data_IF_505981038455
#
_entry.id   IF_505981038455
#
_cell.length_a   1.000
_cell.length_b   1.000
_cell.length_c   1.000
_cell.angle_alpha   90.00
_cell.angle_beta   90.00
_cell.angle_gamma   90.00
#
_symmetry.space_group_name_H-M   'P 1'
#
loop_
_entity.id
_entity.type
_entity.pdbx_description
1 polymer ?
#
# COMPACT_ATOMS: atom_id res chain seq x y z
N UNK A 1 -6.51 -2.81 2.10
CA UNK A 1 -6.26 -2.85 0.58
C UNK A 1 -6.98 -2.07 -0.07
N UNK A 2 -6.00 -1.72 -1.27
CA UNK A 2 -6.88 -1.05 -1.44
C UNK A 2 -6.62 -1.34 -3.60
N UNK A 3 -7.36 -1.17 -4.00
CA UNK A 3 -7.52 -1.54 -5.51
C UNK A 3 -6.36 -0.42 -6.25
N UNK A 4 -6.27 -0.64 -7.69
CA UNK A 4 -5.71 -0.03 -8.35
C UNK A 4 -5.95 1.14 -8.88
N UNK A 5 -7.30 1.62 -8.70
CA UNK A 5 -8.63 3.08 -8.73
C UNK A 5 -8.35 3.68 -7.60
N UNK A 6 -7.52 3.21 -6.38
CA UNK A 6 -7.38 4.06 -5.45
C UNK A 6 -6.64 5.67 -5.16
N UNK A 7 -7.75 6.46 -4.89
CA UNK A 7 -7.18 7.84 -4.18
C UNK A 7 -6.76 7.86 -3.26
N UNK A 8 -5.50 8.76 -2.91
CA UNK A 8 -5.12 8.79 -2.07
C UNK A 8 -4.88 10.48 -1.12
N UNK A 9 -5.95 10.76 -0.61
CA UNK A 9 -6.21 11.97 -0.17
C UNK A 9 -5.19 12.57 0.89
N UNK A 10 -4.48 13.81 0.42
CA UNK A 10 -3.78 14.28 1.34
C UNK A 10 -3.87 15.91 1.95
N UNK A 11 -4.52 15.72 3.19
CA UNK A 11 -4.82 17.26 3.81
C UNK A 11 -4.20 17.72 4.78
N UNK A 12 -3.94 19.31 4.36
CA UNK A 12 -3.05 19.18 5.60
C UNK A 12 -3.96 20.55 6.12
N UNK A 13 -3.79 20.56 7.64
CA UNK A 13 -4.98 21.48 8.41
C UNK A 13 -4.08 22.49 9.39
N UNK A 14 -5.05 23.44 10.09
CA UNK A 14 -4.13 24.13 10.80
C UNK A 14 -5.11 24.60 12.00
N UNK A 15 -5.14 25.12 13.33
CA UNK A 15 -5.52 25.19 14.37
C UNK A 15 -4.70 26.56 14.87
N UNK A 16 -5.32 27.64 15.41
CA UNK A 16 -5.37 28.58 16.03
C UNK A 16 -5.44 27.99 17.95
N UNK A 17 -4.26 28.87 18.46
CA UNK A 17 -4.70 28.02 19.66
C UNK A 17 -5.96 29.14 20.71
N UNK A 18 -6.92 28.62 20.89
CA UNK A 18 -7.50 29.58 21.92
C UNK A 18 -6.64 30.62 23.46
N UNK A 19 -6.46 31.61 22.89
CA UNK A 19 -5.99 32.11 24.27
C UNK A 19 -4.75 33.11 23.83
N UNK A 20 -4.31 32.82 22.52
CA UNK A 20 -3.33 34.22 21.98
C UNK A 20 -4.01 35.00 21.77
N UNK A 21 -3.94 35.79 22.66
CA UNK A 21 -4.71 37.58 22.54
C UNK A 21 -3.60 38.17 21.56
N UNK A 22 -4.60 39.11 20.95
CA UNK A 22 -3.84 39.76 19.86
C UNK A 22 -3.37 41.15 20.79
N UNK A 23 -1.93 40.74 21.23
CA UNK A 23 -1.39 42.53 21.77
C UNK A 23 0.03 41.62 22.32
N UNK A 24 0.42 41.27 21.08
CA UNK A 24 2.09 40.95 21.11
C UNK A 24 3.23 41.43 20.08
N UNK A 25 3.51 42.83 20.58
CA UNK A 25 4.10 43.79 19.71
C UNK A 25 5.30 43.07 18.53
N UNK A 26 5.72 42.94 17.48
CA UNK A 26 6.18 42.08 16.27
C UNK A 26 7.61 43.20 17.00
N UNK A 27 8.27 42.23 17.24
CA UNK A 27 9.80 43.20 17.64
C UNK A 27 10.26 43.32 15.96
N UNK A 28 10.67 44.46 15.51
CA UNK A 28 11.26 44.45 14.24
C UNK A 28 12.70 44.34 14.43
N UNK A 29 12.79 43.16 14.57
CA UNK A 29 14.62 42.67 14.47
C UNK A 29 14.71 41.18 14.37
N UNK A 30 13.90 40.54 12.96
CA UNK A 30 14.76 39.00 12.84
C UNK A 30 14.97 39.18 11.64
N UNK A 31 15.04 40.41 10.53
CA UNK A 31 16.39 40.09 9.86
C UNK A 31 17.50 39.98 9.81
N UNK A 32 18.36 38.66 9.41
CA UNK A 32 19.63 37.99 9.25
C UNK A 32 19.93 37.08 10.46
N UNK A 33 20.11 35.96 10.08
CA UNK A 33 20.78 34.94 11.16
C UNK A 33 19.66 33.20 10.59
N UNK A 34 19.80 33.07 9.37
CA UNK A 34 19.52 31.42 9.30
C UNK A 34 21.02 31.42 8.38
N UNK A 35 21.94 30.72 9.79
CA UNK A 35 22.69 29.90 9.59
C UNK A 35 23.13 28.63 11.15
N UNK A 36 23.15 27.38 10.62
CA UNK A 36 24.55 26.52 10.98
C UNK A 36 23.60 25.66 12.51
N UNK A 37 22.61 24.60 12.31
CA UNK A 37 22.85 23.19 13.21
C UNK A 37 22.78 22.94 14.33
N UNK A 38 22.30 21.87 14.80
CA UNK A 38 22.32 21.08 15.74
C UNK A 38 23.31 21.76 17.22
N UNK A 39 22.54 21.20 18.13
CA UNK A 39 23.41 21.46 19.99
C UNK A 39 22.34 21.30 21.03
N UNK A 40 22.37 20.30 21.81
CA UNK A 40 21.92 19.84 22.94
C UNK A 40 21.65 20.65 24.18
N UNK A 41 20.51 20.76 24.74
CA UNK A 41 20.33 20.69 26.13
C UNK A 41 18.99 21.20 26.71
N UNK A 42 18.42 20.35 27.19
CA UNK A 42 17.73 20.48 29.18
C UNK A 42 17.46 21.90 29.18
N UNK A 43 16.39 21.98 29.78
CA UNK A 43 15.31 23.40 30.24
C UNK A 43 14.11 22.75 31.10
N UNK A 44 14.06 22.85 32.67
CA UNK A 44 12.38 22.01 33.45
C UNK A 44 11.40 22.77 33.32
N UNK A 45 10.22 22.24 33.96
CA UNK A 45 9.25 22.68 34.99
C UNK A 45 8.06 23.26 34.29
N UNK A 46 6.79 22.75 34.34
CA UNK A 46 6.22 22.99 35.23
C UNK A 46 4.97 21.86 35.81
N UNK A 47 4.96 21.53 37.16
CA UNK A 47 4.05 20.88 37.54
C UNK A 47 3.57 21.66 39.25
N UNK A 48 2.59 21.12 39.57
CA UNK A 48 1.88 21.27 40.75
C UNK A 48 0.86 22.77 40.90
N UNK A 49 -0.13 22.65 41.63
CA UNK A 49 -0.63 22.16 42.67
C UNK A 49 -1.73 20.93 42.78
N UNK A 50 -1.66 20.09 43.55
CA UNK A 50 -2.20 19.82 44.35
C UNK A 50 -3.36 20.53 45.80
N UNK A 51 -4.30 19.97 46.58
CA UNK A 51 -4.57 18.20 47.15
C UNK A 51 -5.55 18.33 47.72
N UNK A 52 -6.16 17.76 48.05
CA UNK A 52 -7.23 17.26 49.29
C UNK A 52 -8.48 16.57 49.46
N UNK A 53 -8.56 15.68 49.82
CA UNK A 53 -9.82 14.74 50.19
C UNK A 53 -10.23 14.61 51.60
N UNK A 54 -10.71 13.90 52.45
CA UNK A 54 -12.23 13.15 52.12
C UNK A 54 -13.38 13.18 53.29
N UNK A 55 -14.54 12.71 52.53
CA UNK A 55 -15.61 12.47 53.63
C UNK A 55 -17.25 12.92 53.00
N UNK A 56 -17.60 11.85 53.50
CA UNK A 56 -19.10 11.63 52.71
C UNK A 56 -20.06 12.12 53.46
N UNK A 57 -22.06 11.98 53.23
CA UNK A 57 -22.75 12.88 52.53
C UNK A 57 -24.05 13.38 53.86
N UNK A 58 -25.52 13.25 54.41
CA UNK A 58 -25.91 13.58 53.33
C UNK A 58 -27.10 14.82 53.42
N UNK A 59 -28.18 14.73 52.58
CA UNK A 59 -29.09 15.67 52.67
C UNK A 59 -29.62 16.22 50.90
N UNK A 60 -31.18 15.36 51.08
CA UNK A 60 -32.05 15.20 50.25
C UNK A 60 -32.72 17.25 50.26
N UNK A 61 -33.23 17.45 48.73
CA UNK A 61 -34.10 18.85 48.53
C UNK A 61 -33.75 19.15 47.38
N UNK A 62 -34.79 18.99 46.46
CA UNK A 62 -35.38 19.00 45.23
C UNK A 62 -34.23 20.28 44.71
N UNK A 63 -34.09 20.54 43.17
CA UNK A 63 -34.93 21.22 42.56
C UNK A 63 -33.77 20.88 40.91
N UNK A 64 -34.37 20.46 40.28
CA UNK A 64 -33.76 20.18 38.52
C UNK A 64 -33.13 21.40 38.09
N UNK A 65 -31.71 21.44 38.72
CA UNK A 65 -31.12 22.47 37.67
C UNK A 65 -29.94 21.09 37.46
N UNK A 66 -30.49 21.04 36.12
CA UNK A 66 -29.46 20.19 34.96
C UNK A 66 -28.14 21.69 35.02
N UNK A 67 -26.81 20.81 35.65
CA UNK A 67 -25.88 21.20 35.95
C UNK A 67 -25.34 21.02 34.29
N UNK A 68 -25.37 22.20 33.70
CA UNK A 68 -24.46 22.05 32.31
C UNK A 68 -23.51 21.63 32.59
N UNK A 69 -22.41 20.45 31.47
CA UNK A 69 -21.10 20.27 31.63
C UNK A 69 -20.38 21.96 31.85
N UNK A 70 -19.47 21.77 32.45
CA UNK A 70 -18.73 22.82 32.77
C UNK A 70 -17.97 23.53 31.37
N UNK A 71 -17.64 25.04 31.26
CA UNK A 71 -17.52 25.51 29.35
C UNK A 71 -16.65 24.72 29.19
N UNK A 72 -16.84 23.53 28.16
CA UNK A 72 -16.10 22.73 26.92
C UNK A 72 -14.88 23.31 26.89
N UNK A 73 -14.08 23.36 27.21
CA UNK A 73 -12.32 22.99 26.96
C UNK A 73 -12.33 23.20 25.79
N UNK A 74 -11.93 24.42 25.29
CA UNK A 74 -11.97 25.17 23.85
C UNK A 74 -11.63 23.73 23.27
N UNK A 75 -11.91 23.35 22.14
CA UNK A 75 -11.71 21.90 21.25
C UNK A 75 -10.57 22.81 20.20
N UNK A 76 -9.76 22.37 19.85
CA UNK A 76 -8.60 23.40 18.67
C UNK A 76 -9.89 23.36 17.25
N UNK A 77 -10.39 24.20 16.62
CA UNK A 77 -10.83 24.25 15.35
C UNK A 77 -9.79 24.04 14.80
N UNK A 78 -9.77 22.89 14.12
CA UNK A 78 -8.72 22.84 12.97
C UNK A 78 -9.98 22.99 11.48
N UNK A 79 -8.60 24.13 10.78
CA UNK A 79 -9.03 24.34 9.26
C UNK A 79 -8.32 23.71 8.10
N UNK A 80 -9.02 23.48 7.08
CA UNK A 80 -8.85 22.76 5.79
C UNK A 80 -7.90 23.94 5.32
N UNK A 81 -6.43 23.31 5.41
CA UNK A 81 -5.61 24.76 4.23
C UNK A 81 -5.17 24.14 3.19
N UNK A 82 -4.93 23.09 2.51
CA UNK A 82 -4.53 22.74 1.65
C UNK A 82 -4.49 21.29 1.47
N UNK A 83 -4.70 20.88 0.17
CA UNK A 83 -4.88 19.30 0.29
C UNK A 83 -4.35 18.76 -1.46
N UNK A 84 -4.22 17.74 -1.53
CA UNK A 84 -3.78 16.97 -2.72
C UNK A 84 -4.13 15.38 -3.04
N UNK A 85 -4.22 14.99 -4.19
CA UNK A 85 -5.10 13.75 -4.34
C UNK A 85 -3.95 13.03 -4.99
N UNK A 86 -3.51 12.23 -4.86
CA UNK A 86 -2.33 10.79 -5.64
C UNK A 86 -2.88 9.76 -6.00
N UNK A 87 -2.95 8.92 -7.21
CA UNK A 87 -3.38 8.06 -7.23
C UNK A 87 -2.11 7.19 -8.13
N UNK A 88 -2.63 5.65 -8.29
CA UNK A 88 -1.73 4.75 -9.54
C UNK A 88 -1.03 5.85 -10.65
N UNK A 89 -1.22 6.54 -10.98
CA UNK A 89 -0.42 7.72 -11.89
C UNK A 89 1.01 8.35 -11.10
N UNK A 90 1.05 8.57 -9.63
CA UNK A 90 2.22 9.30 -8.89
C UNK A 90 2.95 8.15 -8.18
N UNK A 91 2.60 6.90 -8.65
CA UNK A 91 3.50 5.97 -7.79
C UNK A 91 4.72 5.69 -8.42
N UNK A 92 5.99 5.77 -8.08
CA UNK A 92 7.43 5.99 -8.37
C UNK A 92 8.54 5.40 -6.97
N UNK A 93 9.21 4.79 -7.96
CA UNK A 93 10.24 4.66 -6.77
C UNK A 93 10.88 5.49 -5.77
N UNK A 94 10.95 6.99 -6.62
CA UNK A 94 11.58 8.20 -6.71
C UNK A 94 10.62 9.43 -5.97
N UNK A 95 11.09 9.94 -4.60
CA UNK A 95 10.22 11.03 -4.33
C UNK A 95 10.33 12.21 -5.70
N UNK A 96 8.71 12.71 -5.17
CA UNK A 96 8.38 13.70 -6.40
C UNK A 96 7.50 14.81 -5.42
N UNK A 97 7.75 15.96 -6.69
CA UNK A 97 6.86 17.24 -6.24
C UNK A 97 5.64 17.36 -6.67
N UNK A 98 4.57 17.35 -5.58
CA UNK A 98 3.08 17.39 -5.92
C UNK A 98 2.69 18.78 -5.52
N UNK A 99 1.79 19.10 -6.45
CA UNK A 99 1.22 20.80 -6.01
C UNK A 99 -0.11 20.38 -5.59
N UNK A 100 0.11 21.40 -4.14
CA UNK A 100 -1.22 21.20 -3.36
C UNK A 100 -2.48 22.57 -3.72
N UNK A 101 -3.49 21.77 -3.74
CA UNK A 101 -4.79 22.97 -3.82
C UNK A 101 -5.15 23.37 -2.81
N UNK A 102 -4.75 24.79 -2.84
CA UNK A 102 -5.32 26.08 -1.39
C UNK A 102 -6.68 26.23 -1.13
N UNK A 103 -6.95 25.50 0.05
CA UNK A 103 -8.61 26.05 0.30
C UNK A 103 -8.70 26.36 1.50
N UNK A 104 -7.85 27.26 1.89
CA UNK A 104 -7.84 28.69 2.91
C UNK A 104 -6.94 29.67 2.07
N UNK A 105 -7.32 30.99 2.89
CA UNK A 105 -7.23 31.84 2.24
C UNK A 105 -6.89 33.10 3.61
N UNK A 106 -5.93 34.07 3.27
CA UNK A 106 -5.74 35.04 4.38
C UNK A 106 -6.16 35.18 5.32
N UNK A 107 -8.27 35.50 4.82
CA UNK A 107 -8.57 35.98 6.12
C UNK A 107 -9.19 34.55 6.54
N UNK A 108 -8.73 33.58 6.68
CA UNK A 108 -9.23 32.51 7.36
C UNK A 108 -7.83 32.39 9.16
N UNK A 109 -8.24 32.39 10.24
CA UNK A 109 -7.85 32.82 11.74
C UNK A 109 -6.85 32.14 11.63
N UNK A 110 -6.59 30.69 10.78
CA UNK A 110 -5.87 30.44 11.16
C UNK A 110 -4.83 29.92 9.81
N UNK A 111 -4.97 30.56 9.00
CA UNK A 111 -3.88 30.60 7.41
C UNK A 111 -2.43 30.95 7.65
N UNK A 112 -1.85 30.11 6.81
CA UNK A 112 -0.54 30.35 7.39
C UNK A 112 0.12 30.19 5.61
N UNK A 113 0.89 31.18 5.01
CA UNK A 113 1.46 30.94 3.95
C UNK A 113 2.29 29.92 3.46
N UNK A 114 1.67 28.99 2.72
CA UNK A 114 2.11 27.52 1.68
C UNK A 114 2.92 28.18 0.44
N UNK A 115 3.95 27.35 0.48
CA UNK A 115 4.39 27.13 -1.07
C UNK A 115 3.68 26.30 -2.05
N UNK A 116 2.46 25.83 -1.79
CA UNK A 116 1.72 25.21 -2.49
C UNK A 116 2.51 23.98 -3.08
N UNK A 117 3.14 23.29 -2.51
CA UNK A 117 4.04 22.29 -2.79
C UNK A 117 4.28 21.14 -2.16
N UNK A 118 3.82 19.88 -2.14
CA UNK A 118 4.91 18.98 -1.04
C UNK A 118 5.33 17.82 -2.14
N UNK A 119 6.23 17.38 -1.44
CA UNK A 119 7.18 16.24 -1.85
C UNK A 119 6.89 15.33 -0.96
N UNK A 120 6.85 13.87 -1.56
CA UNK A 120 6.72 12.54 -1.19
C UNK A 120 6.70 11.49 -2.18
N UNK A 121 7.07 10.35 -1.74
CA UNK A 121 7.26 8.81 -2.49
C UNK A 121 6.02 8.00 -2.14
N UNK A 122 5.55 8.12 -3.29
CA UNK A 122 4.01 7.34 -3.54
C UNK A 122 4.64 5.21 -3.74
N UNK A 123 4.81 5.01 -2.90
CA UNK A 123 5.39 3.30 -3.03
C UNK A 123 3.81 2.56 -2.93
N UNK A 124 3.56 1.87 -4.23
CA UNK A 124 2.32 1.14 -4.10
C UNK A 124 3.10 -0.62 -4.86
N UNK A 125 2.67 -2.12 -4.28
CA UNK A 125 3.05 -2.98 -4.19
C UNK A 125 1.61 -3.79 -4.31
N UNK A 126 1.86 -4.76 -5.64
CA UNK A 126 0.48 -5.49 -6.08
C UNK A 126 0.73 -6.82 -5.61
N UNK A 127 -0.35 -7.00 -4.53
CA UNK A 127 -0.29 -8.74 -4.17
C UNK A 127 0.24 -9.67 -4.87
N UNK A 128 -0.74 -10.10 -6.12
CA UNK A 128 -0.29 -10.55 -7.48
C UNK A 128 1.15 -11.00 -7.60
N UNK A 129 2.22 -9.65 -7.25
CA UNK A 129 3.97 -10.06 -7.25
C UNK A 129 4.40 -10.36 -6.07
N UNK A 130 3.42 -10.44 -4.85
CA UNK A 130 4.23 -10.94 -3.91
C UNK A 130 3.49 -12.23 -3.44
N UNK A 131 1.95 -12.83 -3.38
CA UNK A 131 1.22 -13.36 -2.69
C UNK A 131 1.36 -14.71 -4.21
N UNK A 132 1.23 -15.85 -4.63
CA UNK A 132 1.23 -16.76 -5.19
C UNK A 132 -0.17 -16.77 -6.02
N UNK A 133 -0.90 -16.57 -7.12
CA UNK A 133 -2.28 -16.41 -7.62
C UNK A 133 -2.66 -17.94 -7.76
N UNK A 134 -1.59 -18.66 -7.76
CA UNK A 134 -1.68 -20.37 -7.86
C UNK A 134 -1.18 -21.10 -7.63
N UNK A 135 -1.21 -22.41 -6.66
CA UNK A 135 0.45 -23.19 -6.77
C UNK A 135 -0.77 -24.44 -7.05
N UNK A 136 0.25 -25.62 -8.10
CA UNK A 136 -0.16 -26.63 -7.89
C UNK A 136 0.47 -27.58 -8.56
N UNK A 137 0.44 -28.95 -9.12
CA UNK A 137 1.23 -29.67 -9.89
C UNK A 137 0.35 -29.94 -10.95
N UNK A 138 1.50 -29.62 -12.32
CA UNK A 138 1.10 -29.40 -13.74
C UNK A 138 2.57 -30.44 -14.34
N UNK A 139 2.95 -30.87 -15.67
CA UNK A 139 3.53 -31.66 -16.37
C UNK A 139 3.47 -30.66 -17.44
N UNK A 140 4.76 -30.37 -18.29
CA UNK A 140 5.48 -30.24 -18.79
C UNK A 140 4.64 -30.99 -20.33
N UNK A 141 4.46 -30.76 -21.67
CA UNK A 141 3.89 -31.34 -22.33
C UNK A 141 4.96 -30.86 -23.58
N UNK A 142 5.51 -31.47 -24.14
CA UNK A 142 6.81 -31.52 -25.03
C UNK A 142 6.29 -30.82 -26.65
N UNK A 143 6.62 -30.44 -27.58
CA UNK A 143 6.15 -30.30 -28.94
C UNK A 143 5.95 -31.64 -29.58
N UNK A 144 4.61 -31.12 -30.03
CA UNK A 144 4.44 -32.58 -30.58
C UNK A 144 4.40 -34.02 -29.94
N UNK A 145 4.15 -33.99 -28.76
CA UNK A 145 4.13 -35.31 -28.18
C UNK A 145 2.41 -35.31 -27.86
N UNK A 146 2.21 -36.71 -28.22
CA UNK A 146 0.69 -36.88 -27.94
C UNK A 146 0.22 -37.46 -26.54
N UNK A 147 0.68 -36.62 -25.61
CA UNK A 147 0.49 -37.05 -23.80
C UNK A 147 1.57 -35.88 -23.09
N UNK A 148 1.15 -36.07 -21.65
CA UNK A 148 2.30 -35.61 -20.92
C UNK A 148 3.53 -36.22 -20.68
N UNK A 149 4.38 -35.35 -21.23
CA UNK A 149 5.34 -35.54 -21.44
C UNK A 149 6.57 -35.04 -19.97
N UNK A 150 7.19 -36.03 -19.39
CA UNK A 150 8.05 -36.12 -18.08
C UNK A 150 7.67 -35.73 -17.10
N UNK A 151 8.55 -35.40 -15.48
CA UNK A 151 8.06 -35.35 -14.50
C UNK A 151 7.04 -34.12 -13.94
N UNK A 152 5.65 -34.76 -12.92
CA UNK A 152 5.67 -33.57 -12.38
C UNK A 152 6.04 -32.29 -11.67
N UNK A 153 5.67 -31.42 -11.93
CA UNK A 153 6.44 -30.28 -11.42
C UNK A 153 5.35 -29.53 -10.68
N UNK A 154 5.74 -28.56 -9.11
CA UNK A 154 5.18 -28.02 -8.68
C UNK A 154 5.27 -26.69 -8.93
N UNK A 155 4.07 -26.28 -9.57
CA UNK A 155 4.00 -24.61 -10.47
C UNK A 155 3.25 -23.85 -9.12
N UNK A 156 4.33 -22.47 -9.48
CA UNK A 156 3.59 -21.51 -8.19
C UNK A 156 3.50 -20.16 -9.40
N UNK A 157 2.88 -19.80 -9.64
CA UNK A 157 1.93 -18.35 -10.50
C UNK A 157 2.25 -17.22 -9.79
N UNK A 158 3.25 -16.23 -9.89
CA UNK A 158 3.66 -15.22 -8.97
C UNK A 158 4.11 -14.19 -9.70
N UNK A 159 4.36 -12.44 -9.36
CA UNK A 159 4.92 -12.03 -10.29
C UNK A 159 4.85 -12.05 -11.59
N UNK A 160 6.35 -12.26 -12.38
CA UNK A 160 6.50 -12.03 -13.96
C UNK A 160 6.41 -13.56 -14.21
N UNK A 161 5.83 -14.27 -13.27
CA UNK A 161 5.98 -15.84 -14.18
C UNK A 161 5.50 -16.88 -13.47
N UNK A 162 5.39 -17.68 -14.73
CA UNK A 162 4.89 -19.27 -13.69
C UNK A 162 6.41 -19.86 -13.56
N UNK A 163 6.96 -20.29 -12.02
CA UNK A 163 7.31 -21.12 -11.61
C UNK A 163 7.70 -22.49 -11.32
N UNK A 164 8.33 -23.38 -12.33
CA UNK A 164 8.26 -24.80 -11.68
C UNK A 164 9.18 -25.17 -10.51
N UNK A 165 9.16 -25.86 -9.97
CA UNK A 165 9.82 -26.36 -8.92
C UNK A 165 9.81 -28.30 -9.36
N UNK A 166 10.81 -29.08 -9.04
CA UNK A 166 10.50 -30.56 -8.79
C UNK A 166 9.81 -31.15 -8.07
N UNK A 167 9.63 -29.86 -6.67
CA UNK A 167 8.77 -30.30 -5.34
C UNK A 167 8.41 -29.08 -4.86
N UNK A 168 7.35 -29.00 -3.59
CA UNK A 168 6.85 -28.07 -2.87
C UNK A 168 7.49 -27.81 -2.28
N UNK A 169 8.49 -28.28 -1.79
CA UNK A 169 9.73 -28.23 -0.49
C UNK A 169 10.58 -27.34 -1.24
N UNK A 170 11.39 -27.89 -2.84
CA UNK A 170 12.05 -26.59 -3.21
C UNK A 170 11.70 -25.18 -3.34
N UNK A 171 10.18 -25.39 -3.29
CA UNK A 171 9.72 -23.96 -3.57
C UNK A 171 9.81 -23.19 -2.46
N UNK A 172 9.45 -23.86 -1.08
CA UNK A 172 9.56 -23.23 -0.02
C UNK A 172 10.52 -22.85 0.65
N UNK A 173 11.74 -24.03 0.06
CA UNK A 173 12.97 -23.63 0.61
C UNK A 173 13.74 -22.37 -0.45
N UNK A 174 12.98 -21.86 -0.99
CA UNK A 174 13.62 -20.61 -2.28
C UNK A 174 14.64 -20.87 -3.04
N UNK A 175 14.92 -22.06 -3.45
CA UNK A 175 15.75 -22.74 -4.49
C UNK A 175 15.12 -21.66 -5.94
N UNK A 176 16.56 -22.47 -6.75
CA UNK A 176 15.96 -21.89 -8.10
C UNK A 176 15.04 -23.03 -9.16
N UNK A 177 14.30 -22.41 -9.81
CA UNK A 177 13.14 -23.00 -10.40
C UNK A 177 13.74 -23.72 -11.44
N UNK A 178 13.12 -25.39 -11.59
CA UNK A 178 13.71 -26.16 -12.90
C UNK A 178 13.35 -25.18 -14.27
N UNK A 179 11.66 -24.77 -14.03
CA UNK A 179 11.56 -24.35 -15.59
C UNK A 179 11.13 -22.92 -14.80
N UNK A 180 10.76 -21.89 -15.46
CA UNK A 180 10.43 -20.52 -15.40
C UNK A 180 9.75 -19.83 -17.06
N UNK A 181 8.33 -19.71 -16.87
CA UNK A 181 7.47 -19.35 -18.18
C UNK A 181 7.35 -18.09 -17.83
N UNK A 182 7.79 -17.02 -18.42
CA UNK A 182 7.62 -15.69 -18.36
C UNK A 182 5.77 -15.18 -18.86
N UNK A 183 5.64 -14.52 -17.81
CA UNK A 183 3.98 -14.02 -17.87
C UNK A 183 4.18 -12.48 -17.39
N UNK A 184 3.55 -12.14 -19.25
CA UNK A 184 3.68 -10.21 -19.41
C UNK A 184 2.30 -10.23 -20.16
N UNK A 185 2.42 -8.89 -19.92
CA UNK A 185 0.69 -8.69 -20.67
C UNK A 185 0.66 -8.81 -21.99
N UNK A 186 1.62 -9.23 -22.83
CA UNK A 186 1.43 -10.27 -24.04
C UNK A 186 1.29 -11.61 -23.74
N UNK A 187 1.04 -12.19 -22.98
CA UNK A 187 0.90 -13.52 -22.36
C UNK A 187 -0.28 -13.52 -23.04
N UNK A 188 -0.75 -14.41 -23.76
CA UNK A 188 -1.77 -15.46 -24.13
C UNK A 188 -2.15 -16.68 -23.50
N UNK A 189 -3.36 -16.98 -22.81
CA UNK A 189 -3.38 -18.24 -22.22
C UNK A 189 -5.01 -18.86 -22.17
N UNK A 190 -4.76 -20.16 -22.94
CA UNK A 190 -5.91 -20.88 -24.09
C UNK A 190 -6.22 -22.77 -23.06
N UNK A 191 -7.36 -22.70 -22.90
CA UNK A 191 -7.55 -24.58 -22.48
C UNK A 191 -6.87 -25.01 -23.66
N UNK A 192 -6.73 -26.19 -23.36
CA UNK A 192 -6.12 -27.40 -23.94
C UNK A 192 -7.41 -28.50 -23.92
N UNK A 193 -8.52 -28.10 -24.56
CA UNK A 193 -9.25 -29.23 -24.52
C UNK A 193 -9.25 -30.65 -24.98
N UNK A 194 -9.57 -31.33 -23.96
CA UNK A 194 -9.49 -32.43 -24.38
C UNK A 194 -10.67 -33.09 -25.81
N UNK A 195 -10.24 -32.65 -26.68
CA UNK A 195 -10.68 -33.13 -27.75
C UNK A 195 -10.77 -34.99 -28.00
N UNK A 196 -12.18 -35.57 -28.58
CA UNK A 196 -12.05 -36.82 -28.57
C UNK A 196 -10.83 -37.98 -29.02
N UNK A 197 -9.86 -37.52 -29.11
CA UNK A 197 -8.76 -38.19 -28.81
C UNK A 197 -7.92 -38.43 -27.62
N UNK A 198 -8.18 -38.32 -26.44
CA UNK A 198 -7.75 -38.55 -25.40
C UNK A 198 -6.55 -37.35 -25.12
N UNK A 199 -6.68 -36.46 -25.51
CA UNK A 199 -5.74 -35.47 -24.99
C UNK A 199 -5.94 -34.78 -23.15
N UNK A 200 -5.25 -34.84 -22.56
CA UNK A 200 -5.26 -34.75 -21.48
C UNK A 200 -5.24 -33.01 -21.42
N UNK A 201 -6.56 -32.44 -19.93
CA UNK A 201 -6.97 -31.82 -20.02
C UNK A 201 -5.68 -30.37 -19.61
N UNK A 202 -5.48 -29.41 -20.06
CA UNK A 202 -4.63 -28.91 -19.63
C UNK A 202 -4.34 -26.80 -20.22
N UNK A 203 -3.34 -26.61 -19.55
CA UNK A 203 -3.07 -24.89 -20.29
C UNK A 203 -1.87 -24.60 -21.08
N UNK A 204 -2.06 -23.86 -22.40
CA UNK A 204 -1.24 -23.62 -23.16
C UNK A 204 -0.99 -21.85 -22.59
N UNK A 205 0.25 -21.81 -22.68
CA UNK A 205 0.65 -20.76 -22.29
C UNK A 205 1.96 -20.17 -23.65
N UNK A 206 0.77 -19.18 -24.12
CA UNK A 206 2.00 -17.92 -25.12
C UNK A 206 2.71 -17.30 -25.12
N UNK A 207 3.60 -16.93 -25.06
CA UNK A 207 4.23 -15.65 -25.22
C UNK A 207 5.11 -15.23 -26.43
N UNK A 208 5.35 -13.58 -26.63
CA UNK A 208 6.09 -13.02 -27.47
C UNK A 208 7.44 -12.47 -26.78
N UNK A 209 8.52 -13.20 -26.91
CA UNK A 209 9.72 -12.89 -26.50
C UNK A 209 10.49 -12.30 -27.61
N UNK A 210 11.21 -11.34 -27.78
CA UNK A 210 11.82 -10.71 -28.80
C UNK A 210 11.58 -10.94 -30.55
N UNK A 211 10.15 -10.76 -30.73
CA UNK A 211 9.23 -11.16 -32.10
C UNK A 211 8.97 -12.48 -32.24
N UNK A 212 9.58 -13.37 -31.30
CA UNK A 212 9.29 -14.95 -31.56
C UNK A 212 8.16 -15.36 -30.62
N UNK A 213 6.92 -16.06 -31.45
CA UNK A 213 5.91 -16.68 -30.10
C UNK A 213 6.39 -18.00 -29.77
N UNK A 214 6.73 -18.26 -28.05
CA UNK A 214 7.18 -19.23 -27.50
C UNK A 214 5.68 -19.75 -26.59
N UNK A 215 5.18 -21.33 -26.94
CA UNK A 215 3.74 -22.04 -26.48
C UNK A 215 4.53 -22.88 -25.38
N UNK A 216 4.18 -22.53 -24.26
CA UNK A 216 4.01 -23.87 -23.40
C UNK A 216 2.94 -24.58 -23.03
N UNK A 217 2.46 -25.85 -23.35
CA UNK A 217 2.16 -26.35 -22.72
C UNK A 217 1.97 -27.24 -21.51
N UNK A 218 0.90 -26.94 -20.33
CA UNK A 218 1.28 -27.49 -19.35
C UNK A 218 -0.16 -28.56 -19.16
N UNK A 219 -0.14 -29.77 -18.93
CA UNK A 219 -0.86 -30.75 -18.19
C UNK A 219 -1.48 -30.79 -17.09
N UNK A 220 -2.86 -30.83 -16.48
CA UNK A 220 -3.37 -30.73 -15.48
C UNK A 220 -4.18 -32.37 -15.05
N UNK A 221 -4.12 -32.63 -14.12
CA UNK A 221 -4.43 -33.93 -13.58
C UNK A 221 -5.85 -34.00 -13.59
N UNK A 222 -7.08 -32.59 -14.33
CA UNK A 222 -7.90 -32.76 -14.26
C UNK A 222 -8.73 -32.10 -14.72
N UNK A 223 -9.88 -32.01 -15.31
CA UNK A 223 -10.15 -30.96 -15.86
C UNK A 223 -10.45 -29.67 -14.74
N UNK A 224 -11.04 -30.26 -13.88
CA UNK A 224 -11.18 -29.25 -12.58
C UNK A 224 -10.28 -28.60 -12.47
N UNK A 225 -9.27 -28.83 -11.95
CA UNK A 225 -7.39 -28.20 -12.20
C UNK A 225 -7.18 -27.59 -13.50
N UNK A 226 -7.14 -27.87 -14.31
CA UNK A 226 -7.02 -26.68 -15.36
C UNK A 226 -7.37 -25.37 -15.92
N UNK A 227 -9.18 -25.71 -15.44
CA UNK A 227 -9.80 -24.55 -15.21
C UNK A 227 -9.58 -23.40 -13.93
N UNK A 228 -9.51 -24.48 -12.98
CA UNK A 228 -8.55 -23.41 -11.51
C UNK A 228 -7.30 -22.77 -12.22
N UNK A 229 -6.45 -23.64 -12.93
CA UNK A 229 -5.37 -22.78 -13.77
C UNK A 229 -6.02 -21.51 -14.54
N UNK A 230 -6.81 -21.89 -15.58
CA UNK A 230 -7.41 -20.75 -16.40
C UNK A 230 -7.88 -19.18 -16.23
N UNK A 231 -8.11 -19.59 -14.80
CA UNK A 231 -8.68 -18.65 -13.85
C UNK A 231 -8.44 -18.15 -13.55
N UNK A 232 -6.84 -18.83 -12.72
CA UNK A 232 -5.83 -17.87 -11.61
C UNK A 232 -5.24 -17.34 -13.01
N UNK A 233 -4.92 -17.63 -14.08
CA UNK A 233 -4.16 -16.76 -14.98
C UNK A 233 -4.74 -15.91 -15.76
N UNK A 234 -6.11 -15.94 -15.77
CA UNK A 234 -6.94 -15.09 -15.84
C UNK A 234 -6.97 -13.60 -14.76
N UNK A 235 -7.38 -14.02 -13.89
CA UNK A 235 -7.06 -13.23 -12.73
C UNK A 235 -5.32 -12.07 -12.45
N UNK A 236 -4.74 -13.48 -12.84
CA UNK A 236 -3.41 -12.69 -12.87
C UNK A 236 -2.95 -11.64 -14.11
N UNK A 237 -3.54 -12.30 -15.11
CA UNK A 237 -3.11 -11.12 -16.01
C UNK A 237 -3.86 -9.84 -16.23
N UNK A 238 -5.39 -10.18 -15.37
CA UNK A 238 -6.15 -8.77 -15.64
C UNK A 238 -5.51 -8.17 -14.37
N UNK A 239 -4.80 -8.53 -12.96
CA UNK A 239 -3.94 -7.66 -12.47
C UNK A 239 -2.46 -7.24 -12.67
N UNK A 240 -1.93 -8.05 -13.27
CA UNK A 240 -0.88 -7.27 -14.31
C UNK A 240 -1.48 -5.74 -15.14
N UNK A 241 -2.18 -6.13 -15.91
CA UNK A 241 -2.89 -4.83 -16.80
C UNK A 241 -3.46 -3.73 -16.10
N UNK A 242 -4.13 -4.16 -14.74
CA UNK A 242 -4.81 -2.71 -13.81
C UNK A 242 -3.34 -2.10 -13.49
N UNK A 243 -2.16 -2.70 -12.44
CA UNK A 243 -1.61 -2.51 -12.04
C UNK A 243 -0.08 -1.40 -12.69
N UNK A 244 -0.15 -1.83 -13.96
CA UNK A 244 0.58 -0.71 -14.96
C UNK A 244 2.29 -1.28 -14.47
N UNK A 245 2.71 0.37 -14.18
CA UNK A 245 4.39 0.07 -14.06
C UNK A 245 4.28 -0.34 -12.48
N UNK A 246 3.43 -1.00 -11.79
CA UNK A 246 3.50 -1.60 -10.22
C UNK A 246 4.27 -3.05 -10.42
N UNK A 247 3.69 -3.55 -11.56
CA UNK A 247 4.28 -4.93 -11.76
C UNK A 247 5.48 -5.23 -12.54
N UNK A 248 6.33 -3.92 -12.87
CA UNK A 248 7.50 -3.95 -13.45
C UNK A 248 8.47 -4.24 -12.99
N UNK A 249 8.29 -2.83 -11.94
CA UNK A 249 9.44 -2.88 -10.36
C UNK A 249 8.87 -2.90 -9.48
N UNK A 250 9.32 -3.47 -8.98
CA UNK A 250 8.93 -4.23 -7.03
C UNK A 250 8.99 -3.00 -6.10
N UNK A 251 8.42 -2.09 -6.15
CA UNK A 251 8.61 -0.65 -4.62
C UNK A 251 8.83 -1.42 -3.79
N UNK A 252 9.46 -1.00 -3.08
CA UNK A 252 9.95 -1.37 -1.57
C UNK A 252 9.11 0.21 -0.65
N UNK A 253 8.25 -0.86 0.25
CA UNK A 253 7.34 -0.14 1.12
C UNK A 253 8.16 0.12 2.75
N UNK A 254 8.96 0.91 3.05
CA UNK A 254 10.10 1.11 3.96
C UNK A 254 8.48 0.69 5.33
N UNK A 255 9.31 -0.06 6.30
CA UNK A 255 7.89 -0.11 7.57
C UNK A 255 8.85 1.21 8.63
N UNK A 256 8.15 1.89 9.08
CA UNK A 256 8.63 2.05 10.21
C UNK A 256 9.00 1.79 11.52
N UNK A 257 10.42 1.84 11.77
CA UNK A 257 10.71 0.75 13.24
C UNK A 257 9.37 0.76 14.42
N UNK A 258 8.73 -0.01 15.26
CA UNK A 258 8.09 0.33 16.32
C UNK A 258 8.47 1.18 17.42
N UNK A 259 7.79 2.40 17.29
CA UNK A 259 7.68 3.31 18.60
C UNK A 259 8.99 2.97 19.65
N UNK A 260 9.51 3.09 20.17
CA UNK A 260 9.88 2.56 21.88
C UNK A 260 8.92 3.02 22.65
N UNK A 261 8.05 2.60 23.48
CA UNK A 261 7.74 3.34 24.78
C UNK A 261 8.25 4.32 25.16
N UNK A 262 7.56 5.23 25.83
CA UNK A 262 8.38 6.65 26.40
C UNK A 262 8.52 5.84 27.63
N UNK A 263 9.79 6.08 28.39
CA UNK A 263 10.29 5.88 29.49
C UNK A 263 9.47 6.02 30.71
N UNK A 264 9.06 5.23 32.01
CA UNK A 264 8.35 5.77 33.13
C UNK A 264 8.81 6.80 33.64
#
# INVERSE_FOLDING_TARGET
EADPDFELKVELYSAGLPGGGAQGSTPKKLATRLSTSLGRSSGRRARAAMEGGPGSPPGTGGTGALLLPPPSVPCPRFQLLAHAALSLAQVHDGFRTHDLVIAADEQSPCWVPLYGRMCCRLAARPSCMDTPAATGTLRLQAPGAEGPSGPPLFCVLRGPGLLCYGSAGEAEAGQEPTLTIAVTKDTRVRAVESGGRGQPPGVAITNRLGGEEVTHTLVAESAAEAQRWLEAFGQHLYDLAQWKQCCEELMRIEEPAPRRPPAP
#
